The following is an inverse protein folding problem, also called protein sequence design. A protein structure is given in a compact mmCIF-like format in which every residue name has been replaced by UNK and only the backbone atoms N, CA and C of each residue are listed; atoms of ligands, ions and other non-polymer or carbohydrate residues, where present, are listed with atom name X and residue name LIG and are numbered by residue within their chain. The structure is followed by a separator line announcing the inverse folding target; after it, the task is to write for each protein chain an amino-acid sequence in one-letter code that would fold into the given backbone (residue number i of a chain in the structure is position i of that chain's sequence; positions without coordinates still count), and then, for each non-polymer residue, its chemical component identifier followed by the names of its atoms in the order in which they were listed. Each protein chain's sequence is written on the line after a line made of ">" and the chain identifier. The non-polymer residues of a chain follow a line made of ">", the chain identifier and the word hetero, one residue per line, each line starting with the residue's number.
data_IF_105008242986
#
_entry.id   IF_105008242986
#
_cell.length_a   1.000
_cell.length_b   1.000
_cell.length_c   1.000
_cell.angle_alpha   90.00
_cell.angle_beta   90.00
_cell.angle_gamma   90.00
#
_symmetry.space_group_name_H-M   'P 1'
#
loop_
_entity.id
_entity.type
_entity.pdbx_description
1 polymer ?
#
# COMPACT_ATOMS: atom_id res chain seq x y z
N UNK A 1 31.07 -8.58 37.28
CA UNK A 1 31.60 -8.42 35.61
C UNK A 1 30.60 -8.83 34.65
N UNK A 2 29.92 -10.10 34.96
CA UNK A 2 28.44 -10.26 34.12
C UNK A 2 27.44 -9.96 34.18
N UNK A 3 27.15 -9.62 35.71
CA UNK A 3 26.16 -8.79 36.07
C UNK A 3 26.06 -7.27 35.93
N UNK A 4 26.98 -6.89 35.74
CA UNK A 4 26.78 -5.62 35.12
C UNK A 4 26.66 -5.35 33.51
N UNK A 5 27.25 -6.00 32.93
CA UNK A 5 26.98 -6.40 31.50
C UNK A 5 25.75 -6.55 31.34
N UNK A 6 25.09 -7.90 32.09
CA UNK A 6 23.86 -8.07 31.70
C UNK A 6 22.69 -6.68 32.63
N UNK A 7 23.04 -5.94 33.66
CA UNK A 7 21.90 -4.71 33.69
C UNK A 7 22.43 -4.12 32.80
N UNK A 8 23.38 -3.72 31.86
CA UNK A 8 23.89 -2.56 31.08
C UNK A 8 22.81 -3.06 29.70
N UNK A 9 23.05 -4.16 29.01
CA UNK A 9 22.07 -5.17 28.18
C UNK A 9 20.93 -4.73 28.26
N UNK A 10 19.81 -4.78 29.57
CA UNK A 10 18.46 -4.72 29.65
C UNK A 10 18.25 -3.28 29.33
N UNK A 11 19.50 -2.77 30.05
CA UNK A 11 18.78 -0.79 30.21
C UNK A 11 18.66 -0.64 28.96
N UNK A 12 20.08 -0.96 27.91
CA UNK A 12 19.72 -0.70 26.49
C UNK A 12 18.86 -0.74 25.84
N UNK A 13 18.30 -2.02 26.02
CA UNK A 13 16.92 -2.52 25.54
C UNK A 13 15.88 -1.74 25.71
N UNK A 14 15.39 -1.56 27.12
CA UNK A 14 14.31 -0.57 27.54
C UNK A 14 14.33 0.87 27.56
N UNK A 15 15.88 1.33 27.05
CA UNK A 15 16.07 2.72 26.53
C UNK A 15 15.43 2.88 25.32
N UNK A 16 14.87 1.62 24.37
CA UNK A 16 14.97 2.24 22.91
C UNK A 16 13.70 2.56 22.63
N UNK A 17 13.53 3.91 21.71
CA UNK A 17 12.04 4.59 22.01
C UNK A 17 11.36 3.56 20.61
N UNK A 18 10.32 3.17 21.49
CA UNK A 18 9.05 2.32 21.02
C UNK A 18 8.44 3.69 20.04
N UNK A 19 8.57 4.20 18.95
CA UNK A 19 8.04 4.73 18.11
C UNK A 19 7.01 3.29 17.26
N UNK A 20 5.39 3.64 17.64
CA UNK A 20 4.54 3.33 16.79
C UNK A 20 4.22 4.21 16.01
N UNK A 21 4.13 3.88 14.26
CA UNK A 21 4.53 4.12 13.14
C UNK A 21 2.63 5.16 13.84
N UNK A 22 2.94 6.44 14.02
CA UNK A 22 1.29 6.92 13.92
C UNK A 22 1.29 6.91 12.40
N UNK A 23 0.02 6.19 11.64
CA UNK A 23 -0.97 6.78 10.61
C UNK A 23 -1.27 7.81 10.28
N UNK A 24 -0.74 8.73 9.92
CA UNK A 24 -1.22 10.39 9.13
C UNK A 24 -1.74 10.10 8.09
N UNK A 25 -3.33 9.78 7.99
CA UNK A 25 -4.18 10.01 7.08
C UNK A 25 -3.61 11.30 6.52
N UNK A 26 -3.22 11.11 5.05
CA UNK A 26 -2.74 12.74 4.17
C UNK A 26 -1.59 12.86 4.17
N UNK A 27 -0.20 12.52 4.64
CA UNK A 27 1.06 12.66 3.90
C UNK A 27 1.70 11.52 3.10
N UNK A 28 1.95 11.36 2.11
CA UNK A 28 2.40 10.86 1.15
C UNK A 28 3.16 9.63 1.93
N UNK A 29 2.94 8.61 1.93
CA UNK A 29 3.43 7.28 2.75
C UNK A 29 4.50 6.76 1.46
N UNK A 30 5.12 7.06 1.02
CA UNK A 30 6.35 6.86 0.23
C UNK A 30 8.04 7.29 0.82
N UNK A 31 8.44 6.30 1.36
CA UNK A 31 9.53 6.85 1.98
C UNK A 31 11.06 6.35 1.44
N UNK A 32 11.50 6.97 0.41
CA UNK A 32 12.65 6.40 -0.41
C UNK A 32 12.23 5.71 -1.41
N UNK A 33 11.27 5.92 -1.83
CA UNK A 33 10.78 5.85 -3.42
C UNK A 33 11.24 7.10 -4.52
N UNK A 34 11.01 6.39 -5.97
CA UNK A 34 10.90 7.45 -6.81
C UNK A 34 9.87 7.58 -7.63
N UNK A 35 9.47 8.99 -7.97
CA UNK A 35 8.19 8.72 -8.79
C UNK A 35 8.09 7.97 -10.12
N UNK A 36 7.16 6.97 -10.84
CA UNK A 36 7.53 6.20 -11.60
C UNK A 36 7.48 6.97 -12.88
N UNK A 37 8.26 6.87 -13.82
CA UNK A 37 8.01 7.40 -14.83
C UNK A 37 7.03 6.69 -16.02
N UNK A 38 5.83 7.45 -16.91
CA UNK A 38 4.58 6.60 -17.09
C UNK A 38 5.16 5.23 -18.18
N UNK A 39 4.00 4.72 -18.06
CA UNK A 39 4.40 3.51 -18.45
C UNK A 39 5.86 2.02 -17.96
N UNK A 40 6.40 2.89 -16.39
CA UNK A 40 7.70 2.21 -16.12
C UNK A 40 7.34 1.05 -15.75
N UNK A 41 5.80 0.92 -15.42
CA UNK A 41 5.39 -0.17 -14.63
C UNK A 41 3.91 -0.83 -15.14
N UNK A 42 3.84 -1.17 -16.29
CA UNK A 42 2.75 -1.26 -17.27
C UNK A 42 2.04 -2.40 -16.82
N UNK A 43 2.19 -3.32 -15.71
CA UNK A 43 1.14 -4.32 -15.11
C UNK A 43 0.14 -3.75 -14.20
N UNK A 44 1.12 -2.78 -13.60
CA UNK A 44 0.36 -1.96 -12.24
C UNK A 44 -1.29 -1.33 -12.39
N UNK A 45 -2.17 -1.97 -12.15
CA UNK A 45 -3.44 -1.19 -11.87
C UNK A 45 -3.95 -0.67 -10.41
N UNK A 46 -4.46 0.21 -10.63
CA UNK A 46 -5.42 1.15 -9.57
C UNK A 46 -6.84 0.12 -9.41
N UNK A 47 -7.31 -0.08 -8.36
CA UNK A 47 -8.68 -0.51 -7.59
C UNK A 47 -9.51 0.83 -7.26
N UNK A 48 -10.48 1.58 -7.76
CA UNK A 48 -10.69 2.64 -7.59
C UNK A 48 -12.27 2.40 -7.32
N UNK A 49 -12.60 2.74 -6.06
CA UNK A 49 -14.14 2.96 -5.65
C UNK A 49 -14.80 4.41 -6.17
N UNK A 50 -16.25 3.80 -6.89
CA UNK A 50 -17.16 5.04 -7.28
C UNK A 50 -18.22 5.29 -6.99
N UNK A 51 -18.54 4.46 -5.42
CA UNK A 51 -19.66 4.78 -4.65
C UNK A 51 -20.27 6.46 -4.47
N UNK A 52 -18.79 6.84 -4.53
CA UNK A 52 -18.96 8.32 -3.20
C UNK A 52 -18.66 9.24 -4.53
N UNK A 53 -19.33 8.97 -6.18
CA UNK A 53 -19.64 10.01 -6.90
C UNK A 53 -18.28 10.43 -7.80
N UNK A 54 -17.42 10.57 -7.28
CA UNK A 54 -15.97 10.35 -7.75
C UNK A 54 -14.46 8.94 -7.64
N UNK A 55 -13.84 9.32 -8.95
CA UNK A 55 -12.75 7.61 -8.87
C UNK A 55 -12.50 7.63 -7.45
N UNK A 56 -12.28 6.68 -6.25
CA UNK A 56 -11.17 6.89 -5.51
C UNK A 56 -10.46 5.59 -5.08
N UNK A 57 -8.84 5.66 -5.43
CA UNK A 57 -8.25 4.51 -5.50
C UNK A 57 -8.12 4.34 -3.92
N UNK A 58 -8.11 3.09 -3.61
CA UNK A 58 -8.17 2.38 -2.15
C UNK A 58 -7.06 1.23 -2.44
N UNK A 59 -6.45 0.20 -3.12
CA UNK A 59 -5.58 -0.98 -3.31
C UNK A 59 -5.19 -0.61 -5.18
N UNK A 60 -3.59 -1.63 -4.95
CA UNK A 60 -2.87 -1.59 -6.05
C UNK A 60 -3.59 -3.12 -6.34
N UNK A 61 -2.99 -3.65 -7.92
CA UNK A 61 -3.15 -4.76 -8.45
C UNK A 61 -1.97 -4.88 -9.52
N UNK A 62 -1.90 -6.31 -10.50
CA UNK A 62 -0.78 -6.66 -11.09
C UNK A 62 -1.58 -7.52 -12.26
N UNK A 63 -1.38 -6.98 -13.58
CA UNK A 63 -1.86 -7.54 -15.09
C UNK A 63 -1.28 -8.75 -14.64
N UNK A 64 -2.01 -10.31 -13.98
CA UNK A 64 -1.59 -11.80 -14.71
C UNK A 64 -1.69 -12.27 -15.99
N UNK A 65 -2.50 -11.58 -16.85
CA UNK A 65 -3.18 -12.00 -18.32
C UNK A 65 -4.02 -10.85 -18.78
N UNK A 66 -4.35 -11.19 -20.39
CA UNK A 66 -5.33 -10.31 -20.83
C UNK A 66 -5.97 -10.07 -20.37
N UNK A 67 -6.93 -10.93 -19.04
CA UNK A 67 -8.51 -10.56 -19.03
C UNK A 67 -8.16 -10.92 -17.53
N UNK A 68 -7.26 -11.18 -17.17
CA UNK A 68 -6.94 -11.30 -15.42
C UNK A 68 -5.91 -10.09 -14.53
N UNK A 69 -6.01 -9.78 -13.56
CA UNK A 69 -5.44 -9.60 -12.32
C UNK A 69 -5.07 -10.02 -11.17
N UNK A 70 -4.40 -9.63 -9.88
CA UNK A 70 -3.97 -9.84 -9.03
C UNK A 70 -4.20 -8.88 -8.02
N UNK A 71 -4.48 -9.01 -6.93
CA UNK A 71 -4.16 -8.54 -6.07
C UNK A 71 -4.57 -8.83 -4.55
N UNK A 72 -4.53 -8.06 -3.35
CA UNK A 72 -4.56 -8.85 -2.16
C UNK A 72 -6.32 -9.41 -1.65
N UNK A 73 -6.33 -9.90 -1.04
CA UNK A 73 -7.84 -10.87 -0.77
C UNK A 73 -8.54 -9.31 -0.18
N UNK A 74 -7.91 -8.92 1.00
CA UNK A 74 -8.42 -8.15 1.53
C UNK A 74 -9.33 -6.61 0.64
N UNK A 75 -8.80 -6.78 -0.49
CA UNK A 75 -9.17 -5.55 -1.36
C UNK A 75 -10.56 -5.35 -1.66
N UNK A 76 -11.06 -7.08 -2.44
CA UNK A 76 -12.13 -7.33 -2.63
C UNK A 76 -13.05 -8.31 -1.78
N UNK A 77 -12.91 -8.08 -0.32
CA UNK A 77 -13.57 -8.56 0.68
C UNK A 77 -14.88 -7.74 0.93
N UNK A 78 -15.80 -8.73 0.79
CA UNK A 78 -17.64 -7.61 0.88
C UNK A 78 -17.56 -6.93 0.03
N UNK A 79 -16.86 -6.75 -1.70
CA UNK A 79 -17.90 -6.81 -2.52
C UNK A 79 -18.57 -7.81 -3.14
N UNK A 80 -19.93 -7.19 -4.09
CA UNK A 80 -20.42 -8.13 -4.32
C UNK A 80 -19.90 -8.85 -6.10
N UNK A 81 -19.32 -9.55 -6.41
CA UNK A 81 -18.52 -10.37 -7.04
C UNK A 81 -19.57 -10.56 -8.41
N UNK A 82 -20.88 -10.50 -8.08
CA UNK A 82 -22.39 -11.08 -9.32
C UNK A 82 -22.34 -9.66 -9.71
N UNK A 83 -22.20 -8.43 -8.71
CA UNK A 83 -23.11 -7.09 -9.31
C UNK A 83 -21.76 -5.93 -8.58
N UNK A 84 -20.37 -5.79 -9.57
CA UNK A 84 -19.16 -4.85 -9.16
C UNK A 84 -19.22 -3.78 -9.43
N UNK A 85 -20.69 -2.80 -9.36
CA UNK A 85 -21.39 -1.67 -10.09
C UNK A 85 -20.37 -0.38 -9.52
N UNK A 86 -19.98 -0.11 -8.41
CA UNK A 86 -19.10 0.75 -7.94
C UNK A 86 -17.57 0.41 -7.94
N UNK A 87 -17.35 -0.76 -8.29
CA UNK A 87 -15.64 -1.34 -8.52
C UNK A 87 -14.79 -1.24 -9.63
N UNK A 88 -13.92 -0.60 -10.08
CA UNK A 88 -13.05 -0.27 -10.86
C UNK A 88 -11.80 -0.52 -11.32
N UNK A 89 -11.22 -1.04 -12.03
CA UNK A 89 -9.97 -1.95 -12.46
C UNK A 89 -9.25 -0.31 -14.04
N UNK A 90 -8.24 0.06 -13.25
CA UNK A 90 -7.79 1.27 -13.83
C UNK A 90 -6.28 0.98 -14.38
N UNK A 91 -5.55 1.07 -15.72
CA UNK A 91 -4.02 0.78 -15.73
C UNK A 91 -3.64 2.08 -15.18
N UNK A 92 -2.58 2.35 -14.34
CA UNK A 92 -2.32 3.78 -14.20
C UNK A 92 -0.92 4.12 -15.04
N UNK A 93 -1.79 4.67 -16.13
CA UNK A 93 -0.66 5.55 -16.91
C UNK A 93 0.07 6.84 -16.45
N UNK A 94 -0.22 7.08 -15.84
CA UNK A 94 -0.04 8.94 -15.01
C UNK A 94 1.50 9.01 -14.08
N UNK A 95 2.38 9.68 -14.29
CA UNK A 95 3.34 9.73 -13.95
C UNK A 95 2.61 10.55 -12.24
N UNK A 96 2.99 10.29 -11.10
CA UNK A 96 2.83 10.10 -9.86
C UNK A 96 2.40 9.59 -8.63
N UNK A 97 2.27 8.66 -9.38
CA UNK A 97 1.79 7.26 -8.04
C UNK A 97 3.54 6.91 -7.98
N UNK A 98 4.09 6.87 -6.99
CA UNK A 98 5.16 6.13 -6.32
C UNK A 98 4.42 4.79 -6.25
N UNK A 99 5.16 3.70 -6.88
CA UNK A 99 4.81 2.43 -6.41
C UNK A 99 5.70 2.12 -5.82
N UNK A 100 6.07 1.11 -4.57
CA UNK A 100 6.64 1.06 -3.93
C UNK A 100 7.35 -0.24 -4.59
#
# INVERSE_FOLDING_TARGET
>A
MYTIVFCFLVAGALAAPFRKPTFHRGLNRIVGGLEATPGQFPYQLSFQDTSFGFDFHFCGASIYSENWAVCAGHCVQGEDMNNPDYLQVRIVLFAGLSVC
#
